data_IF_698532268869
#
_entry.id   IF_698532268869
#
_cell.length_a   1.000
_cell.length_b   1.000
_cell.length_c   1.000
_cell.angle_alpha   90.00
_cell.angle_beta   90.00
_cell.angle_gamma   90.00
#
_symmetry.space_group_name_H-M   'P 1'
#
loop_
_entity.id
_entity.type
_entity.pdbx_description
1 polymer ?
#
# COMPACT_ATOMS: atom_id res chain seq x y z
N UNK A 1 35.20 -0.84 45.26
CA UNK A 1 34.51 -1.38 45.10
C UNK A 1 33.50 -1.69 43.47
N UNK A 2 33.62 -2.60 43.20
CA UNK A 2 33.11 -3.12 41.55
C UNK A 2 31.91 -2.30 41.65
N UNK A 3 30.99 -1.80 41.06
CA UNK A 3 29.53 -1.16 40.05
C UNK A 3 30.06 -1.98 39.25
N UNK A 4 29.69 -3.21 39.32
CA UNK A 4 29.01 -4.05 38.14
C UNK A 4 27.49 -3.16 37.62
N UNK A 5 28.02 -2.78 36.38
CA UNK A 5 26.48 -2.36 35.84
C UNK A 5 25.93 -3.31 35.79
N UNK A 6 24.27 -2.58 36.00
CA UNK A 6 23.05 -3.90 36.34
C UNK A 6 22.97 -4.81 34.91
N UNK A 7 22.62 -5.60 34.92
CA UNK A 7 22.47 -6.92 33.59
C UNK A 7 22.13 -6.66 32.49
N UNK A 8 20.92 -5.81 32.77
CA UNK A 8 20.37 -5.08 32.03
C UNK A 8 21.12 -3.94 30.99
N UNK A 9 21.81 -3.77 31.49
CA UNK A 9 22.78 -2.83 30.64
C UNK A 9 23.96 -3.65 29.48
N UNK A 10 24.53 -4.71 30.37
CA UNK A 10 25.06 -5.80 29.78
C UNK A 10 24.51 -6.69 28.52
N UNK A 11 22.99 -6.41 28.35
CA UNK A 11 22.54 -7.55 26.96
C UNK A 11 23.04 -6.02 25.53
N UNK A 12 23.26 -7.20 25.06
CA UNK A 12 23.14 -6.41 23.38
C UNK A 12 22.32 -5.69 23.00
N UNK A 13 22.76 -4.39 22.57
CA UNK A 13 21.31 -3.99 21.86
C UNK A 13 20.16 -4.46 21.01
N UNK A 14 20.52 -5.28 19.87
CA UNK A 14 19.78 -6.43 19.60
C UNK A 14 18.78 -7.37 20.06
N UNK A 15 19.19 -7.27 21.67
CA UNK A 15 18.10 -8.29 22.55
C UNK A 15 17.35 -6.92 23.16
N UNK A 16 17.57 -5.65 23.48
CA UNK A 16 17.46 -4.51 24.42
C UNK A 16 16.25 -4.11 23.12
N UNK A 17 16.69 -4.42 22.12
CA UNK A 17 16.12 -3.61 20.81
C UNK A 17 14.40 -4.90 21.10
N UNK A 18 14.50 -6.15 20.49
CA UNK A 18 13.54 -7.10 20.52
C UNK A 18 13.03 -6.96 22.42
N UNK A 19 13.43 -7.01 23.26
CA UNK A 19 12.23 -7.02 24.17
C UNK A 19 11.74 -5.53 24.04
N UNK A 20 12.18 -4.47 23.63
CA UNK A 20 11.95 -3.11 24.08
C UNK A 20 10.56 -3.10 22.70
N UNK A 21 10.56 -4.10 21.97
CA UNK A 21 9.45 -3.84 20.33
C UNK A 21 8.34 -4.49 21.25
N UNK A 22 7.86 -5.34 22.46
CA UNK A 22 6.77 -5.71 22.76
C UNK A 22 6.34 -5.09 24.22
N UNK A 23 7.03 -3.73 24.60
CA UNK A 23 6.52 -2.85 25.99
C UNK A 23 5.84 -1.58 25.22
N UNK A 24 4.79 -1.45 25.86
CA UNK A 24 3.83 -0.34 25.85
C UNK A 24 4.58 0.98 26.08
N UNK A 25 4.24 1.89 25.29
CA UNK A 25 5.09 3.30 24.71
C UNK A 25 5.41 3.74 26.41
N UNK A 26 4.76 4.14 26.96
CA UNK A 26 4.73 4.16 28.90
C UNK A 26 6.27 3.46 29.22
N UNK A 27 6.03 2.31 29.12
CA UNK A 27 7.15 1.77 29.81
C UNK A 27 8.32 2.09 29.02
N UNK A 28 8.42 2.40 27.63
CA UNK A 28 9.44 2.60 26.68
C UNK A 28 10.13 3.79 27.48
N UNK A 29 9.15 5.06 27.68
CA UNK A 29 9.26 5.93 28.22
C UNK A 29 10.03 6.10 29.46
N UNK A 30 9.33 5.06 30.37
CA UNK A 30 10.00 5.17 31.42
C UNK A 30 10.94 4.36 32.06
N UNK A 31 11.78 3.27 30.96
CA UNK A 31 12.72 2.45 30.74
C UNK A 31 13.99 3.91 30.28
N UNK A 32 13.61 4.83 29.13
CA UNK A 32 14.39 6.10 28.63
C UNK A 32 15.26 6.85 29.89
N UNK A 33 14.09 7.32 30.78
CA UNK A 33 14.12 7.74 31.95
C UNK A 33 15.33 7.49 33.14
N UNK A 34 15.78 6.12 33.06
CA UNK A 34 16.41 5.65 33.64
C UNK A 34 17.96 5.54 33.24
N UNK A 35 18.51 5.40 32.41
CA UNK A 35 19.93 5.58 31.58
C UNK A 35 19.88 5.82 30.63
N UNK A 36 20.98 6.85 30.16
CA UNK A 36 21.30 7.32 29.02
C UNK A 36 21.39 6.18 27.57
N UNK A 37 22.00 4.74 28.49
CA UNK A 37 22.10 3.98 27.27
C UNK A 37 20.99 3.11 26.43
N UNK A 38 20.07 2.99 28.01
CA UNK A 38 18.68 2.85 27.62
C UNK A 38 18.02 3.60 26.77
N UNK A 39 17.88 4.88 26.65
CA UNK A 39 17.58 5.95 26.48
C UNK A 39 17.52 5.70 24.83
N UNK A 40 19.00 6.01 23.99
CA UNK A 40 19.30 5.49 22.72
C UNK A 40 18.31 4.12 22.40
N UNK A 41 18.50 3.27 23.17
CA UNK A 41 18.05 1.53 22.31
C UNK A 41 16.48 2.11 22.41
N UNK A 42 15.72 2.78 23.55
CA UNK A 42 14.18 2.89 23.57
C UNK A 42 14.17 3.77 22.22
N UNK A 43 14.87 4.90 22.30
CA UNK A 43 14.65 6.12 21.20
C UNK A 43 14.87 5.37 19.76
N UNK A 44 16.05 4.82 19.58
CA UNK A 44 15.69 3.42 18.52
C UNK A 44 14.57 2.71 17.99
N UNK A 45 14.18 2.34 18.86
CA UNK A 45 12.52 1.48 18.90
C UNK A 45 11.36 2.54 18.60
N UNK A 46 11.54 3.94 19.43
CA UNK A 46 10.35 4.36 19.04
C UNK A 46 10.51 5.32 17.73
N UNK A 47 11.21 5.74 17.02
CA UNK A 47 11.37 6.17 15.92
C UNK A 47 11.49 4.92 14.93
N UNK A 48 11.78 3.80 15.25
CA UNK A 48 11.69 3.24 13.92
C UNK A 48 10.58 3.03 12.77
N UNK A 49 9.57 3.01 13.65
CA UNK A 49 8.42 2.76 13.10
C UNK A 49 7.48 4.43 13.61
N UNK A 50 7.57 5.01 12.50
CA UNK A 50 6.14 6.29 12.73
C UNK A 50 5.25 6.57 11.78
N UNK A 51 3.94 6.09 12.73
CA UNK A 51 2.73 6.63 12.24
C UNK A 51 2.38 8.07 12.08
N UNK A 52 2.83 8.88 11.33
CA UNK A 52 2.06 10.14 11.23
C UNK A 52 0.45 10.16 10.53
N UNK A 53 -0.02 10.65 12.18
CA UNK A 53 -1.51 11.04 11.78
C UNK A 53 -1.32 12.62 12.24
N UNK A 54 -1.82 13.18 11.82
CA UNK A 54 -2.03 14.44 11.37
C UNK A 54 -2.75 15.26 12.44
N UNK A 55 -4.09 14.21 12.74
CA UNK A 55 -4.68 15.01 14.12
C UNK A 55 -4.00 14.76 15.45
N UNK A 56 -2.89 13.81 15.53
CA UNK A 56 -2.38 13.72 16.64
C UNK A 56 -1.20 14.71 17.13
N UNK A 57 -1.35 14.88 18.05
CA UNK A 57 0.06 15.86 18.51
C UNK A 57 1.85 15.33 18.56
N UNK A 58 1.50 14.08 18.73
CA UNK A 58 2.49 13.48 19.13
C UNK A 58 3.38 13.17 17.55
N UNK A 59 3.07 12.89 16.60
CA UNK A 59 2.81 13.34 15.38
C UNK A 59 3.58 14.24 14.64
N UNK A 60 3.09 15.41 15.18
CA UNK A 60 3.60 15.90 14.67
C UNK A 60 5.28 16.92 15.23
N UNK A 61 5.28 16.24 16.81
CA UNK A 61 6.77 16.60 17.29
C UNK A 61 7.59 15.78 16.59
N UNK A 62 7.08 13.93 16.54
CA UNK A 62 7.58 13.10 15.88
C UNK A 62 8.00 13.85 14.60
N UNK A 63 7.46 14.13 13.85
CA UNK A 63 7.72 14.46 12.50
C UNK A 63 8.88 16.00 12.37
N UNK A 64 8.13 16.88 13.55
CA UNK A 64 9.21 18.02 13.68
C UNK A 64 10.75 17.53 14.23
N UNK A 65 10.55 16.53 14.97
CA UNK A 65 12.24 16.08 15.79
C UNK A 65 12.94 14.96 14.67
N UNK A 66 12.68 14.61 13.53
CA UNK A 66 12.84 13.61 12.82
C UNK A 66 13.50 14.74 11.74
N UNK A 67 13.04 15.68 11.48
CA UNK A 67 13.44 16.99 10.45
C UNK A 67 14.37 17.63 10.96
N UNK A 68 14.68 18.14 12.55
CA UNK A 68 15.86 18.34 13.16
C UNK A 68 16.92 17.75 13.52
N UNK A 69 17.06 16.39 13.66
CA UNK A 69 17.83 15.73 14.63
C UNK A 69 18.17 14.30 13.47
N UNK A 70 19.38 14.45 12.48
CA UNK A 70 19.71 13.59 12.04
C UNK A 70 19.98 12.01 12.47
N UNK A 71 20.45 11.69 14.06
CA UNK A 71 20.63 10.97 14.75
C UNK A 71 19.11 10.29 14.55
N UNK A 72 17.97 10.50 14.85
CA UNK A 72 16.30 10.17 14.45
C UNK A 72 15.95 9.58 13.43
N UNK A 73 16.51 10.33 12.68
CA UNK A 73 16.07 10.26 11.15
C UNK A 73 16.82 8.97 10.57
N UNK A 74 17.51 8.99 11.35
CA UNK A 74 18.56 7.64 10.98
C UNK A 74 18.19 6.69 11.56
N UNK A 75 17.09 6.35 12.43
CA UNK A 75 16.28 5.54 13.08
C UNK A 75 15.37 4.64 11.95
N UNK A 76 14.83 5.46 11.68
CA UNK A 76 13.91 5.54 10.54
C UNK A 76 14.06 4.12 9.06
N UNK A 77 12.97 3.12 10.06
CA UNK A 77 13.03 2.12 8.74
C UNK A 77 11.67 2.21 7.98
N UNK A 78 10.43 2.29 8.69
CA UNK A 78 9.33 2.24 8.80
C UNK A 78 8.32 3.79 8.86
N UNK A 79 8.03 4.50 7.95
CA UNK A 79 7.14 5.76 7.46
C UNK A 79 5.53 5.91 7.04
N UNK A 80 4.80 6.16 7.66
CA UNK A 80 3.71 6.10 7.54
C UNK A 80 3.03 7.67 7.43
N UNK A 81 2.62 8.34 6.12
CA UNK A 81 2.13 9.66 6.38
C UNK A 81 0.64 9.47 5.18
N UNK A 82 -0.60 9.85 6.15
CA UNK A 82 -1.70 9.99 5.73
C UNK A 82 -2.51 11.28 5.74
N UNK A 83 -2.82 12.02 4.33
CA UNK A 83 -3.14 13.39 4.40
C UNK A 83 -4.68 13.28 4.25
N UNK A 84 -5.42 12.03 4.08
CA UNK A 84 -6.29 11.52 3.48
C UNK A 84 -7.41 11.60 5.52
N UNK A 85 -8.04 13.35 5.29
CA UNK A 85 -8.96 13.43 6.93
C UNK A 85 -9.60 12.48 6.69
N UNK A 86 -10.23 11.38 7.63
CA UNK A 86 -11.58 10.71 7.63
C UNK A 86 -12.55 11.84 7.37
N UNK A 87 -13.09 11.90 6.05
CA UNK A 87 -13.95 12.75 5.83
C UNK A 87 -14.99 11.75 6.78
N UNK A 88 -16.34 12.60 7.20
CA UNK A 88 -17.06 13.34 6.70
C UNK A 88 -17.47 14.59 6.67
N UNK A 89 -17.09 15.74 6.54
CA UNK A 89 -17.41 17.23 6.93
C UNK A 89 -17.00 18.20 5.70
N UNK A 90 -17.60 18.77 4.85
CA UNK A 90 -18.02 19.83 3.79
C UNK A 90 -17.08 21.40 4.33
N UNK A 91 -16.08 21.16 5.09
CA UNK A 91 -15.34 22.32 5.27
C UNK A 91 -14.14 22.12 6.12
N UNK A 92 -12.85 21.58 5.02
CA UNK A 92 -11.72 21.75 5.62
C UNK A 92 -11.39 23.33 5.87
N UNK A 93 -11.16 23.28 7.54
CA UNK A 93 -10.57 24.68 7.77
C UNK A 93 -9.20 24.77 7.73
N UNK A 94 -9.08 26.50 6.89
CA UNK A 94 -7.79 26.48 6.25
C UNK A 94 -6.33 26.46 7.32
N UNK A 95 -7.05 26.34 8.92
CA UNK A 95 -5.97 26.29 9.69
C UNK A 95 -5.76 24.09 9.73
N UNK A 96 -6.53 23.50 9.23
CA UNK A 96 -5.69 22.14 9.19
C UNK A 96 -5.18 21.81 7.70
N UNK A 97 -6.07 22.63 6.82
CA UNK A 97 -4.52 22.65 5.55
C UNK A 97 -3.58 23.05 5.66
N UNK A 98 -3.39 23.97 6.77
CA UNK A 98 -1.73 24.59 6.72
C UNK A 98 -0.85 23.93 7.63
N UNK A 99 -1.36 23.13 8.52
CA UNK A 99 -1.05 22.33 9.24
C UNK A 99 -0.59 20.65 9.10
N UNK A 100 -1.49 20.19 7.94
CA UNK A 100 -1.04 19.18 7.30
C UNK A 100 0.31 19.65 6.52
N UNK A 101 0.16 20.96 5.81
CA UNK A 101 1.40 20.83 4.58
C UNK A 101 2.64 21.27 5.55
N UNK A 102 2.65 21.69 7.00
CA UNK A 102 3.91 21.83 8.13
C UNK A 102 4.43 20.82 8.27
N UNK A 103 3.42 19.70 8.46
CA UNK A 103 3.41 18.13 9.27
C UNK A 103 4.55 17.65 7.78
N UNK A 104 3.78 17.42 6.45
CA UNK A 104 4.70 17.07 5.69
C UNK A 104 6.05 17.57 5.29
N UNK A 105 6.19 18.82 5.64
CA UNK A 105 7.11 19.63 5.19
C UNK A 105 8.25 19.18 6.21
N UNK A 106 8.01 19.15 7.87
CA UNK A 106 9.16 18.60 8.41
C UNK A 106 9.56 16.83 7.94
N UNK A 107 8.53 16.11 7.30
CA UNK A 107 8.79 15.00 6.73
C UNK A 107 9.88 15.20 5.51
N UNK A 108 9.49 16.11 4.44
CA UNK A 108 10.21 15.84 3.30
C UNK A 108 11.62 16.46 3.68
N UNK A 109 11.95 17.74 4.75
CA UNK A 109 12.67 17.96 4.79
C UNK A 109 13.94 16.71 5.77
N UNK A 110 13.48 15.64 6.41
CA UNK A 110 13.78 15.10 7.18
C UNK A 110 14.33 13.29 5.96
N UNK A 111 13.55 13.57 4.92
CA UNK A 111 13.77 13.01 4.09
C UNK A 111 14.69 12.97 2.84
N UNK A 112 14.72 14.84 2.77
CA UNK A 112 15.72 15.38 2.11
C UNK A 112 17.14 15.48 2.41
N UNK A 113 16.90 15.80 3.50
CA UNK A 113 18.66 16.06 4.77
C UNK A 113 19.38 15.23 5.24
N UNK A 114 18.55 14.32 5.67
CA UNK A 114 19.15 13.02 7.25
C UNK A 114 19.08 11.46 5.93
N UNK A 115 18.89 11.48 5.33
CA UNK A 115 18.96 10.40 4.33
C UNK A 115 18.10 9.25 5.31
N UNK A 116 17.04 9.09 5.65
CA UNK A 116 16.29 8.15 6.21
C UNK A 116 17.11 6.54 5.44
N UNK A 117 17.16 5.87 6.03
CA UNK A 117 17.25 4.45 5.56
C UNK A 117 16.05 3.50 5.62
N UNK A 118 15.22 3.90 4.68
CA UNK A 118 13.40 3.63 4.74
C UNK A 118 13.67 2.04 4.21
N UNK A 119 12.90 1.47 4.66
CA UNK A 119 12.77 -0.29 4.29
C UNK A 119 11.37 0.28 3.65
N UNK A 120 10.32 0.56 4.40
CA UNK A 120 8.58 1.04 4.03
C UNK A 120 8.13 2.43 4.25
N UNK A 121 7.80 2.44 3.06
CA UNK A 121 6.85 3.92 2.92
C UNK A 121 5.40 3.66 2.55
N UNK A 122 4.87 4.65 3.40
CA UNK A 122 3.63 4.81 2.63
C UNK A 122 3.32 6.04 3.23
N UNK A 123 2.62 5.91 1.88
CA UNK A 123 1.99 7.91 1.73
C UNK A 123 0.89 7.48 0.94
N UNK A 124 -0.33 8.50 1.48
CA UNK A 124 -1.58 8.41 0.88
C UNK A 124 -1.67 10.11 0.73
N UNK A 125 -1.67 10.59 -0.24
CA UNK A 125 -1.63 12.19 -0.76
C UNK A 125 -3.06 12.63 -1.14
N UNK A 126 -3.34 13.25 -1.03
CA UNK A 126 -4.47 14.22 -1.42
C UNK A 126 -4.41 14.83 -2.44
N UNK A 127 -5.06 14.54 -3.60
CA UNK A 127 -4.43 15.40 -5.08
C UNK A 127 -5.41 16.23 -5.39
N UNK A 128 -6.36 16.56 -4.58
CA UNK A 128 -7.35 17.78 -4.59
C UNK A 128 -6.62 18.74 -4.00
N UNK A 129 -5.94 19.08 -3.30
CA UNK A 129 -5.88 20.48 -2.27
C UNK A 129 -5.11 21.07 -3.13
N UNK A 130 -5.04 22.29 -2.91
CA UNK A 130 -4.35 23.45 -3.71
C UNK A 130 -3.15 23.48 -4.07
N UNK A 131 -2.74 24.33 -5.06
CA UNK A 131 -1.46 24.33 -5.60
C UNK A 131 -0.11 24.12 -4.87
N UNK A 132 0.06 24.73 -3.78
CA UNK A 132 0.85 24.93 -2.74
C UNK A 132 1.36 23.52 -2.25
N UNK A 133 0.10 22.69 -2.12
CA UNK A 133 0.26 21.52 -1.27
C UNK A 133 0.83 20.42 -2.67
N UNK A 134 -0.01 20.73 -3.94
CA UNK A 134 0.92 20.21 -4.86
C UNK A 134 2.36 20.39 -5.51
N UNK A 135 2.85 21.30 -4.98
CA UNK A 135 4.35 21.84 -5.17
C UNK A 135 4.99 21.02 -3.98
N UNK A 136 4.48 20.71 -3.17
CA UNK A 136 5.05 19.92 -2.03
C UNK A 136 5.09 18.15 -2.50
N UNK A 137 4.01 17.44 -2.73
CA UNK A 137 3.86 16.63 -3.79
C UNK A 137 4.74 16.07 -4.86
N UNK A 138 5.31 17.13 -5.68
CA UNK A 138 6.15 17.01 -6.68
C UNK A 138 7.52 17.10 -6.01
N UNK A 139 7.80 17.76 -4.90
CA UNK A 139 8.96 18.01 -4.53
C UNK A 139 9.29 16.81 -3.78
N UNK A 140 8.11 16.07 -3.02
CA UNK A 140 8.65 14.83 -2.33
C UNK A 140 8.60 13.38 -3.86
N UNK A 141 7.83 13.75 -4.73
CA UNK A 141 8.76 12.82 -6.05
C UNK A 141 9.60 13.03 -6.14
N UNK A 142 10.30 13.86 -6.34
CA UNK A 142 12.16 14.33 -7.06
C UNK A 142 12.58 13.51 -6.01
N UNK A 143 12.35 14.02 -4.28
CA UNK A 143 13.35 13.10 -3.35
C UNK A 143 12.93 11.87 -3.80
N UNK A 144 11.98 11.14 -3.62
CA UNK A 144 12.01 9.59 -4.07
C UNK A 144 12.98 8.87 -5.51
N UNK A 145 12.59 10.03 -6.64
CA UNK A 145 13.90 9.80 -7.39
C UNK A 145 15.18 10.37 -7.32
N UNK A 146 16.12 10.61 -6.12
CA UNK A 146 17.43 10.74 -6.02
C UNK A 146 18.26 9.70 -5.62
N UNK A 147 17.37 8.25 -6.27
CA UNK A 147 18.20 7.28 -5.69
C UNK A 147 18.91 7.25 -4.04
N UNK A 148 18.39 7.95 -3.13
CA UNK A 148 18.99 7.86 -1.89
C UNK A 148 18.45 6.35 -0.97
N UNK A 149 17.02 6.15 -1.87
CA UNK A 149 16.53 5.13 -0.97
C UNK A 149 16.92 3.66 -1.64
N UNK A 150 17.73 3.22 -1.66
CA UNK A 150 18.33 2.35 -2.00
C UNK A 150 17.78 1.23 -0.81
N UNK A 151 17.68 1.30 0.08
CA UNK A 151 17.35 0.61 1.06
C UNK A 151 15.79 -0.06 1.36
N UNK A 152 14.49 1.30 0.17
CA UNK A 152 13.44 0.89 0.31
C UNK A 152 13.16 -0.19 -0.25
N UNK A 153 12.48 -1.35 0.18
CA UNK A 153 11.90 -2.29 -0.61
C UNK A 153 10.25 -2.11 -0.46
N UNK A 154 9.71 -1.72 0.15
CA UNK A 154 8.15 -1.73 0.48
C UNK A 154 7.63 0.14 0.26
N UNK A 155 6.54 0.51 -0.82
CA UNK A 155 5.72 1.39 -1.25
C UNK A 155 4.64 1.04 -1.36
N UNK A 156 3.58 1.67 -0.49
CA UNK A 156 2.29 1.56 -0.47
C UNK A 156 1.81 3.57 -0.88
N UNK A 157 1.07 4.01 -1.95
CA UNK A 157 0.95 5.39 -2.20
C UNK A 157 -0.58 5.18 -3.04
N UNK A 158 -0.89 6.49 -3.28
CA UNK A 158 -2.14 6.47 -4.25
C UNK A 158 -1.61 7.06 -5.63
N UNK A 159 -2.62 6.81 -6.11
CA UNK A 159 -2.39 7.39 -7.81
C UNK A 159 -1.79 8.58 -8.04
N UNK A 160 -1.39 9.37 -6.81
CA UNK A 160 -1.40 11.06 -7.29
C UNK A 160 0.48 10.74 -7.37
N UNK A 161 0.94 9.64 -7.01
CA UNK A 161 2.72 9.25 -7.25
C UNK A 161 3.01 8.79 -8.95
N UNK A 162 3.69 9.25 -9.04
CA UNK A 162 4.50 8.61 -10.73
C UNK A 162 5.33 7.38 -10.03
N UNK A 163 4.27 6.09 -9.74
CA UNK A 163 4.89 4.83 -9.72
C UNK A 163 6.22 4.76 -10.37
N UNK A 164 6.25 4.85 -11.87
CA UNK A 164 7.00 4.25 -12.98
C UNK A 164 8.06 4.56 -12.38
N UNK A 165 8.01 5.70 -12.26
CA UNK A 165 9.43 6.83 -11.86
C UNK A 165 9.94 6.52 -10.85
N UNK A 166 9.42 6.21 -9.71
CA UNK A 166 10.35 5.84 -8.28
C UNK A 166 10.80 4.88 -8.48
N UNK A 167 9.37 3.68 -9.18
CA UNK A 167 10.64 2.07 -9.24
C UNK A 167 11.69 2.13 -10.84
N UNK A 168 11.78 3.07 -11.39
CA UNK A 168 12.76 3.08 -12.00
C UNK A 168 14.20 3.38 -11.42
N UNK A 169 13.81 4.69 -10.34
CA UNK A 169 15.17 4.99 -9.51
C UNK A 169 15.64 4.04 -8.46
N UNK A 170 14.41 2.80 -7.95
CA UNK A 170 14.68 2.32 -6.94
C UNK A 170 14.74 0.93 -7.34
N UNK A 171 15.68 0.32 -7.99
CA UNK A 171 15.12 -0.89 -8.41
C UNK A 171 14.66 -2.26 -7.65
N UNK A 172 15.03 -2.13 -6.32
CA UNK A 172 14.98 -3.33 -5.20
C UNK A 172 13.53 -3.13 -4.88
N UNK A 173 12.77 -1.96 -4.92
CA UNK A 173 11.37 -1.59 -4.56
C UNK A 173 10.55 -2.43 -5.19
N UNK A 174 9.24 -2.82 -4.62
CA UNK A 174 8.16 -3.42 -4.50
C UNK A 174 7.04 -2.66 -3.99
N UNK A 175 6.74 -2.59 -5.09
CA UNK A 175 5.25 -1.45 -4.88
C UNK A 175 3.99 -2.49 -4.18
N UNK A 176 3.68 -2.62 -3.02
CA UNK A 176 2.47 -3.59 -2.53
C UNK A 176 0.97 -3.12 -2.67
N UNK A 177 0.92 -1.75 -2.32
CA UNK A 177 -0.66 -1.25 -2.37
C UNK A 177 -0.56 0.06 -3.13
N UNK A 178 -1.69 0.60 -4.22
CA UNK A 178 -2.13 1.76 -4.40
C UNK A 178 -3.22 1.68 -4.12
N UNK A 179 -3.58 2.66 -3.08
CA UNK A 179 -5.21 3.24 -3.12
C UNK A 179 -5.48 4.45 -4.26
N UNK A 180 -7.02 4.04 -4.56
CA UNK A 180 -7.72 4.62 -5.57
C UNK A 180 -8.58 5.43 -4.98
N UNK A 181 -8.96 6.13 -5.76
CA UNK A 181 -10.07 7.72 -5.29
C UNK A 181 -11.23 6.87 -5.62
N UNK A 182 -11.01 5.77 -6.74
CA UNK A 182 -12.30 5.20 -7.68
C UNK A 182 -12.20 4.81 -8.83
N UNK A 183 -13.65 4.52 -9.58
CA UNK A 183 -13.12 3.72 -10.57
C UNK A 183 -12.70 4.84 -12.06
N UNK A 184 -12.28 5.97 -11.92
CA UNK A 184 -11.49 6.89 -13.21
C UNK A 184 -10.17 6.86 -12.63
N UNK A 185 -9.36 6.56 -11.88
CA UNK A 185 -7.80 6.56 -11.17
C UNK A 185 -7.73 5.35 -12.19
N UNK A 186 -8.59 4.46 -12.50
CA UNK A 186 -7.64 2.78 -12.57
C UNK A 186 -6.88 2.94 -14.19
N UNK A 187 -6.74 3.93 -15.35
CA UNK A 187 -6.67 3.64 -16.60
C UNK A 187 -4.85 4.31 -16.60
N UNK A 188 -4.51 5.69 -15.53
CA UNK A 188 -3.17 6.01 -15.28
C UNK A 188 -1.87 5.07 -14.47
N UNK A 189 -3.12 4.19 -13.63
CA UNK A 189 -2.48 2.77 -12.81
C UNK A 189 -1.79 2.22 -14.24
N UNK A 190 -3.18 1.67 -14.77
CA UNK A 190 -2.93 0.74 -15.61
C UNK A 190 -1.47 0.80 -16.65
N UNK A 191 -1.38 1.88 -17.38
CA UNK A 191 -0.49 2.57 -18.08
C UNK A 191 0.74 2.71 -17.21
N UNK A 192 1.07 3.37 -16.25
CA UNK A 192 2.09 2.50 -15.35
C UNK A 192 2.62 1.24 -15.07
N UNK A 193 2.15 0.49 -14.64
CA UNK A 193 2.08 -0.72 -14.90
C UNK A 193 2.42 -1.39 -16.67
N UNK A 194 2.03 -1.15 -17.35
CA UNK A 194 2.57 -1.46 -18.42
C UNK A 194 3.98 -0.81 -19.18
N UNK A 195 4.36 0.41 -18.27
CA UNK A 195 5.49 1.49 -18.58
C UNK A 195 6.42 0.13 -17.75
N UNK A 196 6.29 0.17 -16.70
CA UNK A 196 7.13 -0.66 -15.73
C UNK A 196 7.41 -1.85 -16.19
N UNK A 197 6.51 -3.02 -16.94
CA UNK A 197 6.28 -4.10 -17.24
C UNK A 197 7.60 -3.99 -18.47
N UNK A 198 6.87 -2.99 -19.30
CA UNK A 198 7.78 -3.09 -20.71
C UNK A 198 8.96 -2.34 -20.51
N UNK A 199 9.64 -1.97 -19.48
CA UNK A 199 10.85 -0.85 -19.53
C UNK A 199 12.00 -1.91 -19.01
N UNK A 200 13.28 -2.22 -19.83
CA UNK A 200 14.05 -2.76 -19.21
C UNK A 200 14.98 -2.69 -17.94
N UNK A 201 14.90 -1.73 -17.09
CA UNK A 201 15.29 -1.63 -15.65
C UNK A 201 14.26 -2.00 -15.02
N UNK A 202 12.97 -2.43 -15.56
CA UNK A 202 11.96 -2.56 -14.24
C UNK A 202 11.36 -3.72 -14.37
N UNK A 203 11.11 -4.32 -15.69
CA UNK A 203 10.53 -5.65 -16.50
C UNK A 203 11.59 -6.45 -15.38
N UNK A 204 11.88 -6.97 -14.84
CA UNK A 204 12.91 -8.10 -13.44
C UNK A 204 12.42 -7.60 -12.50
N UNK A 205 11.24 -6.45 -12.19
CA UNK A 205 11.05 -6.41 -10.68
C UNK A 205 9.88 -6.39 -10.27
N UNK A 206 9.85 -6.59 -8.76
CA UNK A 206 8.21 -7.51 -8.89
C UNK A 206 7.53 -5.78 -8.41
N UNK A 207 6.58 -5.27 -9.17
CA UNK A 207 6.08 -3.72 -9.19
C UNK A 207 4.92 -4.27 -9.53
N UNK A 208 3.68 -4.20 -8.10
CA UNK A 208 2.31 -3.70 -7.88
C UNK A 208 1.63 -5.55 -7.90
N UNK A 209 1.28 -5.46 -6.62
CA UNK A 209 0.43 -6.29 -5.97
C UNK A 209 -1.03 -6.33 -5.49
N UNK A 210 -1.45 -5.05 -4.87
CA UNK A 210 -3.02 -5.19 -4.78
C UNK A 210 -3.10 -3.51 -5.25
N UNK A 211 -4.44 -2.87 -5.08
CA UNK A 211 -4.96 -1.97 -4.52
C UNK A 211 -6.29 -2.21 -4.29
N UNK A 212 -6.05 -1.15 -3.06
CA UNK A 212 -7.24 -0.95 -2.14
C UNK A 212 -8.34 0.54 -2.36
N UNK A 213 -9.12 -0.11 -3.35
CA UNK A 213 -10.12 1.11 -3.16
C UNK A 213 -10.86 1.30 -1.92
N UNK A 214 -11.08 3.02 -2.02
CA UNK A 214 -11.71 3.66 -0.68
C UNK A 214 -11.61 5.42 -0.99
N UNK A 215 -13.05 5.81 -0.80
CA UNK A 215 -13.28 6.84 0.06
C UNK A 215 -13.51 6.85 1.77
N UNK A 216 -13.64 5.71 2.23
CA UNK A 216 -13.61 5.69 4.06
C UNK A 216 -12.44 4.20 4.37
N UNK A 217 -11.86 4.66 5.32
CA UNK A 217 -10.53 3.36 5.72
C UNK A 217 -11.06 2.59 6.20
N UNK A 218 -12.02 1.55 5.14
CA UNK A 218 -12.93 -0.10 5.28
C UNK A 218 -11.74 -0.53 3.36
N UNK A 219 -10.99 -1.17 3.72
CA UNK A 219 -10.67 -1.98 2.33
C UNK A 219 -11.65 -2.95 1.95
N UNK A 220 -12.88 -2.43 1.35
CA UNK A 220 -14.17 -3.42 0.45
C UNK A 220 -13.90 -3.84 -0.40
N UNK A 221 -12.81 -2.99 -1.48
CA UNK A 221 -12.45 -4.06 -2.49
C UNK A 221 -10.90 -3.68 -2.36
N UNK A 222 -10.65 -5.34 -3.17
CA UNK A 222 -8.93 -5.62 -3.72
C UNK A 222 -8.93 -5.43 -5.16
N UNK A 223 -8.12 -5.14 -5.90
CA UNK A 223 -7.73 -5.48 -7.38
C UNK A 223 -5.74 -6.09 -7.01
N UNK A 224 -6.03 -6.86 -7.86
CA UNK A 224 -4.88 -7.92 -8.15
C UNK A 224 -4.59 -7.90 -9.36
N UNK A 225 -3.26 -7.39 -10.12
CA UNK A 225 -2.90 -7.30 -11.29
C UNK A 225 -1.73 -8.07 -12.06
N UNK A 226 -2.16 -9.58 -11.93
CA UNK A 226 -0.88 -10.80 -12.18
C UNK A 226 -0.96 -10.63 -13.67
N UNK A 227 -1.45 -9.88 -14.72
CA UNK A 227 -1.50 -9.68 -15.75
C UNK A 227 0.23 -9.16 -16.48
N UNK A 228 0.72 -8.52 -14.91
CA UNK A 228 1.85 -7.39 -15.09
C UNK A 228 2.90 -8.51 -14.65
N UNK A 229 2.81 -9.03 -14.05
CA UNK A 229 3.62 -9.81 -12.49
C UNK A 229 3.53 -11.37 -12.18
N UNK A 230 4.76 -12.28 -12.33
CA UNK A 230 4.25 -13.88 -12.52
C UNK A 230 3.48 -14.05 -10.84
N UNK A 231 2.92 -15.18 -10.49
CA UNK A 231 1.55 -15.52 -9.80
C UNK A 231 2.72 -16.16 -8.83
N UNK A 232 3.68 -16.50 -8.79
CA UNK A 232 4.13 -16.77 -7.33
C UNK A 232 4.67 -16.51 -6.32
N UNK A 233 4.98 -15.06 -6.71
CA UNK A 233 4.87 -14.39 -5.34
C UNK A 233 3.86 -13.75 -4.44
N UNK A 234 2.82 -14.12 -4.54
CA UNK A 234 1.42 -13.81 -4.23
C UNK A 234 1.44 -14.47 -2.34
N UNK A 235 2.00 -15.05 -1.65
CA UNK A 235 1.61 -15.50 -0.74
C UNK A 235 2.86 -14.79 0.34
N UNK A 236 3.68 -14.53 0.14
CA UNK A 236 4.60 -13.75 0.97
C UNK A 236 4.34 -12.17 1.09
N UNK A 237 3.87 -11.84 -0.37
CA UNK A 237 3.00 -10.25 0.16
C UNK A 237 1.89 -10.23 0.71
N UNK A 238 1.17 -11.40 0.98
CA UNK A 238 -0.17 -11.23 1.39
C UNK A 238 0.60 -11.03 2.78
N UNK A 239 1.12 -11.89 3.83
CA UNK A 239 1.56 -11.87 5.07
C UNK A 239 1.84 -10.84 5.36
N UNK A 240 3.32 -9.87 4.18
CA UNK A 240 3.42 -8.66 4.20
C UNK A 240 2.00 -7.63 4.68
N UNK A 241 1.33 -7.94 3.87
CA UNK A 241 -0.12 -6.70 3.47
C UNK A 241 -1.03 -6.77 4.92
N UNK A 242 -1.25 -8.01 5.33
CA UNK A 242 -2.05 -8.39 6.47
C UNK A 242 -1.37 -7.60 7.87
N UNK A 243 0.16 -7.63 7.71
CA UNK A 243 0.38 -7.49 9.12
C UNK A 243 1.00 -5.67 9.14
N UNK A 244 0.84 -5.69 7.91
CA UNK A 244 1.04 -4.00 7.72
C UNK A 244 0.59 -3.50 7.33
N UNK A 245 -0.66 -3.86 6.69
CA UNK A 245 -1.92 -2.63 6.34
C UNK A 245 -3.39 -2.50 7.69
N UNK A 246 -2.82 -3.13 8.62
CA UNK A 246 -4.30 -3.59 9.30
C UNK A 246 -5.55 -3.97 8.64
N UNK A 247 -5.60 -4.30 7.71
CA UNK A 247 -6.51 -4.94 6.83
C UNK A 247 -7.73 -6.04 7.74
N UNK A 248 -8.22 -5.26 8.01
CA UNK A 248 -10.02 -6.27 8.68
C UNK A 248 -9.86 -6.88 7.24
N UNK A 249 -10.09 -7.95 7.05
CA UNK A 249 -9.69 -8.99 5.85
C UNK A 249 -11.44 -9.99 5.88
N UNK A 250 -12.56 -9.69 7.12
CA UNK A 250 -13.49 -9.37 7.16
C UNK A 250 -14.65 -8.46 6.41
N UNK A 251 -13.89 -7.04 5.83
CA UNK A 251 -14.35 -6.39 5.65
C UNK A 251 -14.25 -6.45 4.28
N UNK A 252 -13.48 -6.81 3.66
CA UNK A 252 -13.30 -7.05 1.92
C UNK A 252 -15.02 -8.08 1.06
N UNK A 253 -15.38 -6.99 0.10
CA UNK A 253 -16.32 -8.04 0.10
C UNK A 253 -15.98 -8.18 -1.63
N UNK A 254 -15.46 -7.32 -2.19
CA UNK A 254 -14.64 -7.33 -3.74
C UNK A 254 -13.46 -7.79 -3.71
N UNK A 255 -12.79 -8.68 -4.50
CA UNK A 255 -11.74 -9.24 -5.25
C UNK A 255 -11.82 -9.07 -6.68
N UNK A 256 -10.85 -8.46 -7.33
CA UNK A 256 -10.89 -8.02 -9.05
C UNK A 256 -9.71 -8.29 -8.95
N UNK A 257 -9.52 -9.37 -10.38
CA UNK A 257 -8.22 -9.88 -10.80
C UNK A 257 -7.81 -9.85 -12.26
N UNK A 258 -6.88 -8.97 -12.26
CA UNK A 258 -6.54 -8.78 -14.19
C UNK A 258 -5.53 -9.43 -14.83
N UNK A 259 -5.91 -10.29 -15.36
CA UNK A 259 -5.23 -11.85 -16.31
C UNK A 259 -4.58 -11.19 -17.26
N UNK A 260 -3.61 -11.48 -17.70
CA UNK A 260 -2.98 -11.66 -19.26
C UNK A 260 -3.74 -12.69 -20.48
N UNK A 261 -3.82 -13.71 -19.54
CA UNK A 261 -4.67 -14.71 -20.69
C UNK A 261 -5.64 -15.33 -18.67
N UNK A 262 -7.00 -15.76 -19.57
CA UNK A 262 -7.71 -16.45 -19.19
C UNK A 262 -7.31 -18.15 -19.04
N UNK A 263 -6.48 -18.01 -19.80
CA UNK A 263 -6.69 -19.85 -19.60
C UNK A 263 -6.00 -20.95 -18.68
N UNK A 264 -4.57 -19.82 -18.35
CA UNK A 264 -3.87 -20.63 -17.53
C UNK A 264 -5.10 -20.83 -15.82
N UNK A 265 -5.74 -21.64 -16.07
CA UNK A 265 -6.64 -21.85 -15.07
C UNK A 265 -6.45 -22.58 -14.17
N UNK A 266 -5.15 -23.06 -13.80
CA UNK A 266 -4.21 -23.33 -13.18
C UNK A 266 -4.23 -22.54 -11.59
N UNK A 267 -3.33 -21.49 -12.30
CA UNK A 267 -2.65 -20.98 -11.61
C UNK A 267 -3.83 -19.63 -11.24
N UNK A 268 -4.93 -19.63 -11.80
CA UNK A 268 -5.66 -18.69 -11.19
C UNK A 268 -6.17 -19.17 -10.21
N UNK A 269 -6.73 -20.35 -10.49
CA UNK A 269 -7.39 -21.42 -8.93
C UNK A 269 -6.11 -21.12 -7.78
N UNK A 270 -4.99 -21.36 -8.18
CA UNK A 270 -3.93 -21.27 -6.72
C UNK A 270 -4.24 -20.11 -6.34
N UNK A 271 -4.19 -19.10 -6.76
CA UNK A 271 -4.49 -17.49 -6.29
C UNK A 271 -6.14 -17.50 -5.83
N UNK A 272 -6.91 -17.85 -5.94
CA UNK A 272 -8.27 -17.52 -5.70
C UNK A 272 -8.28 -18.40 -4.38
N UNK A 273 -7.76 -19.48 -4.34
CA UNK A 273 -8.01 -20.42 -3.11
C UNK A 273 -7.04 -19.52 -2.02
N UNK A 274 -5.96 -19.20 -1.94
CA UNK A 274 -5.15 -18.48 -1.16
C UNK A 274 -5.88 -16.79 -0.74
N UNK A 275 -6.69 -16.47 -1.81
CA UNK A 275 -7.56 -15.04 -1.45
C UNK A 275 -8.34 -15.59 -0.56
N UNK A 276 -9.36 -16.58 -0.94
CA UNK A 276 -10.51 -16.71 0.50
C UNK A 276 -9.84 -17.06 1.14
N UNK A 277 -8.98 -18.27 1.72
CA UNK A 277 -8.58 -18.25 2.97
C UNK A 277 -8.20 -17.45 3.65
N UNK A 278 -7.95 -16.27 2.94
CA UNK A 278 -7.21 -14.41 3.21
C UNK A 278 -8.44 -14.08 3.93
N UNK A 279 -9.36 -13.72 2.85
CA UNK A 279 -10.66 -13.20 2.43
C UNK A 279 -11.85 -13.86 2.84
N UNK A 280 -12.36 -14.41 4.18
CA UNK A 280 -13.71 -14.93 3.98
C UNK A 280 -14.87 -14.18 3.83
N UNK A 281 -14.68 -13.33 3.48
CA UNK A 281 -16.27 -11.84 3.11
C UNK A 281 -16.08 -11.72 1.70
N UNK A 282 -15.20 -12.42 0.85
CA UNK A 282 -15.48 -12.42 -0.53
C UNK A 282 -17.14 -12.43 -1.06
N UNK A 283 -17.71 -11.36 -1.45
CA UNK A 283 -18.99 -11.74 -2.00
C UNK A 283 -19.34 -11.70 -4.09
N UNK A 284 -18.15 -10.74 -4.32
CA UNK A 284 -17.94 -10.56 -5.75
C UNK A 284 -16.33 -11.04 -6.22
N UNK A 285 -16.54 -11.58 -7.01
CA UNK A 285 -14.95 -12.14 -7.61
C UNK A 285 -15.18 -11.73 -9.20
N UNK A 286 -14.39 -10.77 -9.41
CA UNK A 286 -14.55 -10.22 -10.88
C UNK A 286 -13.00 -10.65 -11.62
N UNK A 287 -13.18 -11.12 -12.77
CA UNK A 287 -12.04 -11.35 -13.70
C UNK A 287 -11.77 -10.09 -14.79
N UNK A 288 -10.91 -9.76 -14.92
CA UNK A 288 -10.14 -8.48 -16.17
C UNK A 288 -9.38 -9.46 -16.69
N UNK A 289 -9.41 -9.95 -17.85
CA UNK A 289 -9.10 -10.61 -19.20
C UNK A 289 -8.19 -9.73 -20.13
N UNK A 290 -7.47 -9.98 -20.75
CA UNK A 290 -6.59 -9.27 -21.87
C UNK A 290 -7.71 -10.17 -22.97
N UNK A 291 -8.71 -10.03 -24.01
CA UNK A 291 -9.42 -10.54 -24.00
C UNK A 291 -9.06 -10.05 -26.06
N UNK A 292 -8.49 -11.23 -27.05
CA UNK A 292 -8.64 -11.23 -28.50
C UNK A 292 -9.44 -12.31 -29.29
N UNK A 293 -10.27 -13.05 -28.12
CA UNK A 293 -11.07 -14.15 -28.87
C UNK A 293 -12.39 -14.64 -28.12
N UNK A 294 -13.04 -15.35 -28.58
CA UNK A 294 -14.00 -16.00 -27.84
C UNK A 294 -13.50 -16.57 -26.89
N UNK A 295 -13.74 -16.51 -25.13
CA UNK A 295 -13.53 -17.48 -24.17
C UNK A 295 -14.70 -17.78 -23.24
N UNK A 296 -15.70 -18.43 -23.76
CA UNK A 296 -17.18 -18.87 -23.40
C UNK A 296 -16.96 -19.78 -22.78
N UNK A 297 -16.35 -21.00 -23.05
CA UNK A 297 -15.79 -22.26 -22.48
C UNK A 297 -15.21 -22.18 -21.37
N UNK A 298 -13.56 -21.55 -21.71
CA UNK A 298 -12.75 -21.27 -20.53
C UNK A 298 -13.93 -20.28 -19.30
N UNK A 299 -14.69 -19.13 -19.21
CA UNK A 299 -15.11 -18.61 -18.63
C UNK A 299 -16.16 -19.19 -18.04
N UNK A 300 -17.03 -20.38 -18.58
CA UNK A 300 -17.60 -21.52 -18.05
C UNK A 300 -16.81 -22.29 -16.83
N UNK A 301 -16.10 -22.86 -17.42
CA UNK A 301 -15.10 -23.42 -16.73
C UNK A 301 -14.22 -23.32 -15.45
N UNK A 302 -14.70 -21.57 -15.71
CA UNK A 302 -14.00 -20.79 -14.35
C UNK A 302 -15.31 -20.73 -13.70
N UNK A 303 -16.48 -20.44 -14.08
CA UNK A 303 -17.53 -20.49 -13.31
C UNK A 303 -17.92 -21.32 -12.28
N UNK A 304 -17.62 -23.05 -13.24
CA UNK A 304 -18.12 -23.66 -12.37
C UNK A 304 -16.72 -24.70 -11.98
N UNK A 305 -15.87 -23.78 -11.36
CA UNK A 305 -15.01 -24.10 -10.13
C UNK A 305 -15.62 -24.53 -8.79
N UNK A 306 -15.13 -25.25 -7.97
CA UNK A 306 -15.80 -25.34 -6.83
C UNK A 306 -15.40 -24.49 -5.90
N UNK A 307 -15.67 -23.29 -6.45
CA UNK A 307 -15.95 -22.13 -5.23
C UNK A 307 -16.87 -22.19 -4.64
N UNK A 308 -17.62 -23.28 -4.28
CA UNK A 308 -18.93 -23.53 -4.59
C UNK A 308 -20.22 -23.81 -3.54
N UNK A 309 -19.93 -22.56 -2.36
CA UNK A 309 -20.48 -22.22 -1.32
C UNK A 309 -20.17 -20.99 -0.98
N UNK A 310 -19.35 -20.65 -1.05
CA UNK A 310 -18.80 -19.05 -0.33
C UNK A 310 -18.90 -17.76 -1.34
N UNK A 311 -18.73 -17.78 -2.69
CA UNK A 311 -18.67 -16.93 -3.73
C UNK A 311 -20.37 -16.46 -4.16
N UNK A 312 -20.83 -15.33 -4.44
CA UNK A 312 -22.08 -14.94 -4.42
C UNK A 312 -22.42 -14.65 -5.80
N UNK A 313 -21.25 -14.24 -6.58
CA UNK A 313 -21.13 -13.35 -7.99
C UNK A 313 -19.38 -13.79 -8.25
N UNK A 314 -20.00 -14.06 -9.38
CA UNK A 314 -18.09 -14.31 -10.49
C UNK A 314 -18.73 -13.62 -11.62
N UNK A 315 -17.73 -12.23 -11.66
CA UNK A 315 -17.69 -11.32 -13.49
C UNK A 315 -16.68 -11.55 -13.91
N UNK A 316 -17.14 -11.72 -15.51
CA UNK A 316 -15.75 -11.16 -16.19
C UNK A 316 -15.32 -10.36 -17.13
N UNK A 317 -14.97 -9.48 -17.31
CA UNK A 317 -14.90 -8.42 -18.46
C UNK A 317 -13.01 -8.73 -19.13
N UNK A 318 -13.35 -7.68 -20.20
CA UNK A 318 -12.30 -7.56 -21.33
C UNK A 318 -11.72 -6.44 -20.56
N UNK A 319 -10.47 -6.32 -20.73
CA UNK A 319 -9.45 -4.82 -21.04
C UNK A 319 -8.22 -4.63 -22.03
N UNK A 320 -7.72 -3.54 -22.76
CA UNK A 320 -8.44 -2.72 -21.79
C UNK A 320 -9.54 -1.88 -22.21
N UNK A 321 -10.16 -1.19 -20.89
CA UNK A 321 -11.45 -0.88 -21.39
C UNK A 321 -11.54 0.73 -23.03
N UNK A 322 -12.54 0.40 -23.49
CA UNK A 322 -12.48 1.30 -24.26
C UNK A 322 -12.95 2.74 -23.88
N UNK A 323 -12.57 4.08 -24.48
CA UNK A 323 -12.73 4.83 -24.63
C UNK A 323 -13.96 5.49 -25.54
N UNK A 324 -15.13 5.55 -24.45
CA UNK A 324 -16.39 6.09 -25.32
C UNK A 324 -16.30 7.95 -25.06
N UNK A 325 -16.11 8.39 -26.34
CA UNK A 325 -16.64 9.92 -26.43
C UNK A 325 -18.02 10.02 -26.74
N UNK A 326 -18.57 10.19 -25.02
CA UNK A 326 -20.06 11.05 -25.32
C UNK A 326 -20.05 12.69 -24.77
N UNK A 327 -21.19 13.35 -26.07
CA UNK A 327 -20.51 14.67 -25.83
C UNK A 327 -19.65 15.18 -25.24
N UNK A 328 -18.25 14.82 -26.16
CA UNK A 328 -17.37 15.65 -25.84
C UNK A 328 -16.64 15.07 -24.74
N UNK A 329 -16.99 14.36 -23.86
CA UNK A 329 -16.51 13.98 -22.46
C UNK A 329 -16.14 12.27 -22.79
N UNK A 330 -14.54 11.91 -22.93
CA UNK A 330 -14.32 10.99 -22.77
C UNK A 330 -14.72 10.09 -21.80
N UNK A 331 -15.88 9.09 -21.23
CA UNK A 331 -16.53 8.02 -20.77
C UNK A 331 -15.83 6.98 -21.01
N UNK A 332 -14.64 6.26 -20.00
CA UNK A 332 -14.35 5.14 -20.22
C UNK A 332 -15.37 4.11 -19.76
N UNK A 333 -15.19 2.84 -20.30
CA UNK A 333 -16.25 1.58 -19.59
C UNK A 333 -15.26 0.18 -20.19
N UNK A 334 -15.34 -0.28 -19.36
CA UNK A 334 -14.90 -1.57 -19.32
C UNK A 334 -16.04 -2.29 -20.16
N UNK A 335 -15.28 -3.00 -21.09
CA UNK A 335 -16.19 -3.66 -21.77
C UNK A 335 -16.93 -5.46 -20.96
N UNK A 336 -18.17 -4.57 -20.93
CA UNK A 336 -18.50 -6.16 -20.08
C UNK A 336 -18.49 -7.28 -20.77
N UNK A 337 -17.93 -8.82 -20.77
CA UNK A 337 -18.10 -9.78 -21.42
C UNK A 337 -19.24 -10.46 -21.07
N UNK A 338 -19.20 -10.56 -19.72
CA UNK A 338 -20.34 -11.85 -19.29
C UNK A 338 -20.27 -11.65 -17.25
N UNK A 339 -21.07 -12.37 -16.96
CA UNK A 339 -21.38 -12.10 -15.53
C UNK A 339 -21.90 -13.30 -15.44
N UNK A 340 -21.89 -14.20 -14.39
CA UNK A 340 -22.06 -15.35 -13.91
C UNK A 340 -22.53 -15.01 -12.45
N UNK A 341 -23.82 -14.76 -12.65
CA UNK A 341 -24.84 -15.29 -10.79
C UNK A 341 -24.55 -16.41 -10.80
N UNK A 342 -24.09 -16.93 -9.56
CA UNK A 342 -23.76 -18.43 -9.18
C UNK A 342 -24.95 -18.54 -8.26
N UNK A 343 -26.14 -19.31 -8.73
CA UNK A 343 -27.52 -18.77 -8.15
C UNK A 343 -27.54 -20.69 -7.59
N UNK A 344 -26.83 -20.70 -6.59
CA UNK A 344 -27.25 -21.99 -5.84
C UNK A 344 -28.65 -22.25 -5.18
N UNK A 345 -28.94 -23.06 -5.40
CA UNK A 345 -30.82 -23.42 -5.13
C UNK A 345 -29.98 -24.64 -3.86
N UNK A 346 -30.31 -24.10 -2.63
CA UNK A 346 -30.50 -25.00 -1.65
C UNK A 346 -31.50 -26.29 -2.00
N UNK A 347 -30.57 -27.15 -2.34
CA UNK A 347 -31.48 -28.66 -2.50
C UNK A 347 -30.89 -29.16 -1.08
N UNK A 348 -31.21 -29.80 -0.30
CA UNK A 348 -31.05 -30.06 1.14
C UNK A 348 -30.23 -31.41 0.64
#
# INVERSE_FOLDING_TARGET
MNHQAPAALRLPSELKHLIAQHLPNESLAALARTHSTLQNDVEYVLYRRLEIDTSKIWSRTSAETISKSPLKASYVRYLSFDSRDTWPTRNPNIVEESMVRRIFGHVLLALEEHECPLWELRVLLDPHRGEEWLSQVRRFEKILRTGKFVSLRILYCNTGLDIFQVAKECPQLRVYAVSTSGSGDMLPLLESLKKLRDHPKTSRLPTTFAMGWTWSNSWDRISIFSAFYPVEQYTSIWQDIQTSLKIKTGDVKELSIYLRDIRDISSVRGLIKNMLDIFPAIQNLNFYAHVTHDLSLEMKKMATFSFSRLLPTVSFYSWPQQEISRNGKTIEKAVFLKRFVLQYSLQE
#
